data_IF_662944100508
#
_entry.id   IF_662944100508
#
_cell.length_a   1.000
_cell.length_b   1.000
_cell.length_c   1.000
_cell.angle_alpha   90.00
_cell.angle_beta   90.00
_cell.angle_gamma   90.00
#
_symmetry.space_group_name_H-M   'P 1'
#
loop_
_entity.id
_entity.type
_entity.pdbx_description
1 polymer ?
#
# COMPACT_ATOMS: atom_id res chain seq x y z
N UNK A 1 -1.59 -3.28 8.31
CA UNK A 1 -0.37 -2.73 7.80
C UNK A 1 -0.34 -3.79 6.28
N UNK A 2 -0.46 -3.10 5.58
CA UNK A 2 -0.38 -3.67 4.13
C UNK A 2 0.74 -3.61 3.48
N UNK A 3 2.33 -4.66 3.54
CA UNK A 3 3.25 -4.19 3.07
C UNK A 3 3.32 -4.96 1.34
N UNK A 4 4.25 -4.18 0.53
CA UNK A 4 4.32 -4.63 -0.59
C UNK A 4 5.88 -4.78 -0.81
N UNK A 5 6.80 -5.65 -1.50
CA UNK A 5 8.16 -5.88 -1.75
C UNK A 5 7.98 -5.24 -3.24
N UNK A 6 9.11 -4.42 -3.17
CA UNK A 6 9.31 -4.30 -5.02
C UNK A 6 10.59 -4.48 -5.29
N UNK A 7 10.83 -5.26 -5.98
CA UNK A 7 12.32 -5.78 -6.76
C UNK A 7 12.60 -4.93 -7.92
N UNK A 8 13.62 -4.77 -8.45
CA UNK A 8 14.05 -3.96 -8.96
C UNK A 8 15.03 -4.48 -9.97
N UNK A 9 15.13 -4.41 -11.40
CA UNK A 9 15.90 -4.82 -12.18
C UNK A 9 15.90 -4.43 -13.85
N UNK A 10 16.96 -3.60 -14.03
CA UNK A 10 17.22 -2.61 -14.76
C UNK A 10 16.14 -1.52 -15.46
N UNK A 11 15.55 -1.24 -16.18
CA UNK A 11 14.36 0.19 -15.91
C UNK A 11 12.78 -0.64 -15.53
N UNK A 12 12.99 -1.74 -14.89
CA UNK A 12 11.85 -2.31 -14.48
C UNK A 12 11.95 -2.94 -12.96
N UNK A 13 10.32 -2.74 -12.28
CA UNK A 13 10.19 -3.43 -11.03
C UNK A 13 9.27 -3.95 -11.41
N UNK A 14 9.12 -4.95 -10.04
CA UNK A 14 8.14 -6.31 -9.65
C UNK A 14 7.38 -5.89 -8.07
N UNK A 15 6.13 -6.01 -7.88
CA UNK A 15 5.25 -5.68 -7.16
C UNK A 15 4.87 -6.77 -6.29
N UNK A 16 5.44 -7.86 -5.30
CA UNK A 16 5.29 -8.50 -4.44
C UNK A 16 4.70 -8.53 -3.36
N UNK A 17 2.98 -9.25 -3.22
CA UNK A 17 2.18 -8.65 -2.37
C UNK A 17 2.85 -10.02 -1.33
N UNK A 18 3.15 -9.11 0.26
CA UNK A 18 4.28 -10.20 1.24
C UNK A 18 2.69 -11.15 1.79
N UNK A 19 1.38 -10.52 1.82
CA UNK A 19 0.61 -11.13 2.22
C UNK A 19 -0.15 -12.39 1.30
N UNK A 20 -0.33 -12.55 0.37
CA UNK A 20 -0.69 -13.36 -0.85
C UNK A 20 0.75 -14.55 -1.25
N UNK A 21 1.83 -14.22 -0.96
CA UNK A 21 3.24 -14.61 -1.38
C UNK A 21 3.08 -14.76 -2.87
N UNK A 22 2.73 -13.99 -3.72
CA UNK A 22 2.88 -14.04 -4.81
C UNK A 22 3.55 -12.44 -5.78
N UNK A 23 3.63 -12.58 -7.07
CA UNK A 23 3.56 -11.08 -7.43
C UNK A 23 2.34 -10.58 -7.67
N UNK A 24 2.27 -8.83 -8.32
CA UNK A 24 0.98 -8.41 -8.69
C UNK A 24 0.50 -8.78 -10.60
N UNK A 25 -0.68 -9.17 -10.80
CA UNK A 25 -0.75 -8.98 -12.64
C UNK A 25 -0.07 -7.88 -12.72
N UNK A 26 0.39 -8.04 -13.85
CA UNK A 26 0.62 -6.77 -14.77
C UNK A 26 2.51 -6.34 -14.33
N UNK A 27 3.14 -7.07 -13.74
CA UNK A 27 4.32 -6.70 -13.89
C UNK A 27 4.92 -8.19 -14.54
N UNK A 28 7.12 -7.70 -14.44
CA UNK A 28 7.54 -6.35 -14.33
C UNK A 28 6.71 -5.15 -15.75
N UNK A 29 6.83 -3.66 -15.02
CA UNK A 29 6.87 -2.53 -15.32
C UNK A 29 7.69 -1.50 -15.56
N UNK A 30 8.05 -0.65 -15.96
CA UNK A 30 9.08 0.30 -16.19
C UNK A 30 8.34 1.15 -14.69
N UNK A 31 9.67 1.20 -13.96
CA UNK A 31 10.16 2.02 -12.78
C UNK A 31 9.16 3.34 -12.61
N UNK A 32 8.80 4.00 -13.54
CA UNK A 32 8.19 5.29 -13.38
C UNK A 32 6.42 5.18 -13.19
N UNK A 33 5.99 4.00 -13.65
CA UNK A 33 4.61 3.92 -13.35
C UNK A 33 4.35 3.16 -11.83
N UNK A 34 5.39 3.12 -11.38
CA UNK A 34 5.07 2.78 -9.28
C UNK A 34 5.78 3.84 -8.80
N UNK A 35 6.99 4.66 -9.15
CA UNK A 35 7.17 5.82 -8.69
C UNK A 35 7.64 7.14 -9.30
N UNK A 36 6.19 7.34 -9.74
CA UNK A 36 5.87 8.68 -10.72
C UNK A 36 6.98 9.64 -9.81
N UNK A 37 7.35 10.74 -10.84
CA UNK A 37 8.53 11.68 -10.64
C UNK A 37 9.42 11.43 -10.36
N UNK A 38 10.20 10.44 -10.18
CA UNK A 38 11.29 10.04 -10.49
C UNK A 38 12.09 10.42 -11.68
N UNK A 39 13.06 11.70 -10.85
CA UNK A 39 13.85 11.81 -12.48
C UNK A 39 14.28 10.88 -13.43
N UNK A 40 14.70 10.78 -14.50
CA UNK A 40 14.68 9.98 -15.63
C UNK A 40 15.78 9.49 -15.25
N UNK A 41 17.16 9.83 -14.81
CA UNK A 41 18.06 8.81 -14.64
C UNK A 41 17.87 7.64 -13.30
N UNK A 42 16.90 8.14 -12.56
CA UNK A 42 16.59 6.82 -11.79
C UNK A 42 15.77 6.26 -11.90
N UNK A 43 14.75 6.10 -13.11
CA UNK A 43 14.29 4.86 -13.47
C UNK A 43 14.82 4.10 -14.16
N UNK A 44 16.13 4.03 -13.91
CA UNK A 44 16.82 2.68 -14.38
C UNK A 44 18.21 2.35 -13.57
N UNK A 45 18.37 1.21 -13.61
CA UNK A 45 19.97 0.83 -12.86
C UNK A 45 19.60 1.42 -11.21
N UNK A 46 18.82 1.19 -10.75
CA UNK A 46 19.40 1.41 -9.26
C UNK A 46 20.18 0.81 -8.47
N UNK A 47 20.99 1.18 -8.08
CA UNK A 47 22.13 0.33 -7.26
C UNK A 47 21.45 -0.05 -5.66
N UNK A 48 20.77 1.11 -5.39
CA UNK A 48 19.57 -0.25 -4.01
C UNK A 48 18.92 1.01 -3.68
N UNK A 49 17.86 0.49 -2.93
CA UNK A 49 16.88 1.23 -2.00
C UNK A 49 17.03 0.86 -0.58
N UNK A 50 16.99 1.77 0.45
CA UNK A 50 16.21 1.82 1.69
C UNK A 50 14.68 2.63 2.15
N UNK A 51 13.83 1.78 2.92
CA UNK A 51 13.12 2.02 3.48
C UNK A 51 13.74 2.97 5.26
N UNK A 52 13.26 4.36 5.46
CA UNK A 52 14.16 4.77 6.59
C UNK A 52 13.32 5.56 6.91
N UNK A 53 12.73 5.60 7.93
CA UNK A 53 12.01 6.93 8.52
C UNK A 53 10.86 7.63 7.99
N UNK A 54 10.06 6.55 7.54
CA UNK A 54 8.96 7.02 6.13
C UNK A 54 9.72 7.89 5.35
N UNK A 55 10.68 7.52 4.65
CA UNK A 55 11.51 7.74 3.29
C UNK A 55 11.99 7.20 2.41
N UNK A 56 12.36 6.45 1.25
CA UNK A 56 13.24 5.78 0.58
C UNK A 56 14.35 6.21 0.28
N UNK A 57 14.90 6.13 0.33
CA UNK A 57 16.24 6.46 0.01
C UNK A 57 17.04 5.83 -1.75
N UNK A 58 17.15 6.56 -2.44
CA UNK A 58 17.66 5.14 -4.09
C UNK A 58 18.83 5.77 -4.09
N UNK A 59 19.32 4.98 -4.32
CA UNK A 59 20.98 5.34 -4.44
C UNK A 59 21.53 4.69 -6.20
N UNK A 60 22.23 5.15 -6.32
CA UNK A 60 22.70 5.34 -7.66
C UNK A 60 24.39 6.08 -8.27
N UNK A 61 25.28 5.13 -8.53
CA UNK A 61 26.53 5.80 -8.72
C UNK A 61 26.79 6.07 -7.30
N UNK A 62 27.61 7.39 -7.54
CA UNK A 62 28.02 8.54 -6.10
C UNK A 62 26.54 9.10 -6.01
N UNK A 63 25.38 9.05 -6.35
CA UNK A 63 24.02 9.83 -6.06
C UNK A 63 23.06 9.18 -5.63
N UNK A 64 22.07 10.01 -4.59
CA UNK A 64 21.03 9.44 -3.94
C UNK A 64 19.86 10.43 -4.19
N UNK A 65 18.54 9.75 -4.22
CA UNK A 65 17.31 10.59 -3.46
C UNK A 65 16.60 10.27 -2.62
N UNK A 66 15.71 11.67 -2.32
CA UNK A 66 15.15 11.19 -1.16
C UNK A 66 13.62 11.00 -1.58
N UNK A 67 13.06 10.39 -1.44
CA UNK A 67 11.45 10.30 -1.89
C UNK A 67 10.34 9.81 -0.22
N UNK A 68 9.88 11.39 -0.15
CA UNK A 68 8.98 11.26 0.53
C UNK A 68 7.54 9.67 0.49
N UNK A 69 7.33 8.91 1.58
CA UNK A 69 6.35 7.60 0.85
C UNK A 69 5.08 8.34 1.02
N UNK A 70 4.66 9.18 2.09
CA UNK A 70 3.40 9.94 2.23
C UNK A 70 3.00 10.60 0.55
N UNK A 71 4.06 11.18 0.30
CA UNK A 71 3.32 12.44 -0.57
C UNK A 71 3.72 11.31 -1.65
N UNK A 72 4.28 10.70 -1.87
CA UNK A 72 4.53 9.61 -3.02
C UNK A 72 5.88 10.36 -4.32
N UNK A 73 6.52 11.28 -3.99
CA UNK A 73 7.18 12.29 -4.61
C UNK A 73 8.74 12.27 -4.39
N UNK A 74 9.60 12.67 -5.06
CA UNK A 74 11.10 13.37 -4.62
C UNK A 74 10.55 14.35 -3.88
N UNK A 75 11.63 14.19 -2.62
CA UNK A 75 11.77 15.70 -1.60
C UNK A 75 13.07 16.07 -1.57
N UNK A 76 14.34 15.45 -2.19
CA UNK A 76 15.18 15.97 -1.92
C UNK A 76 16.43 15.32 -3.25
N UNK A 77 17.56 15.64 -3.99
CA UNK A 77 18.27 14.77 -4.54
C UNK A 77 17.76 15.34 -6.10
N UNK A 78 18.75 15.02 -7.22
CA UNK A 78 19.68 14.04 -6.90
C UNK A 78 21.13 14.57 -6.23
N UNK A 79 21.72 14.33 -4.80
CA UNK A 79 22.61 14.74 -4.35
C UNK A 79 23.69 14.06 -4.31
N UNK A 80 24.91 13.93 -3.80
CA UNK A 80 26.26 13.26 -3.50
C UNK A 80 25.84 12.09 -2.40
N UNK A 81 26.30 10.85 -2.51
CA UNK A 81 25.71 10.08 -1.20
C UNK A 81 26.48 10.92 0.04
N UNK A 82 27.95 11.27 -0.15
CA UNK A 82 28.60 12.29 1.12
C UNK A 82 28.00 13.29 1.47
N UNK A 83 26.99 14.16 0.92
CA UNK A 83 25.83 15.21 1.11
C UNK A 83 25.19 15.00 2.12
N UNK A 84 24.56 13.66 2.25
CA UNK A 84 23.46 13.24 2.99
C UNK A 84 23.76 11.90 3.84
N UNK A 85 25.06 11.38 3.05
CA UNK A 85 25.84 10.21 4.63
C UNK A 85 27.52 10.59 4.81
N UNK A 86 27.77 11.87 5.21
CA UNK A 86 28.84 12.26 5.54
C UNK A 86 30.03 11.45 6.15
N UNK A 87 29.21 10.98 6.54
CA UNK A 87 30.60 9.29 7.56
C UNK A 87 31.19 8.18 6.58
N UNK A 88 30.45 8.48 5.07
CA UNK A 88 30.71 7.40 4.24
C UNK A 88 32.07 7.92 3.13
N UNK A 89 32.46 9.41 3.95
CA UNK A 89 33.55 10.14 2.54
C UNK A 89 34.83 9.22 2.88
N UNK A 90 35.51 8.93 1.96
CA UNK A 90 36.85 8.33 1.84
C UNK A 90 36.31 7.25 2.10
N UNK A 91 35.52 6.18 1.96
CA UNK A 91 35.48 4.67 1.69
C UNK A 91 34.53 4.66 0.83
N UNK A 92 34.74 3.46 -0.12
CA UNK A 92 34.52 2.90 -1.70
C UNK A 92 33.02 3.16 -1.82
N UNK A 93 31.89 3.60 -0.67
CA UNK A 93 30.73 3.69 -0.60
C UNK A 93 30.24 4.93 -0.93
N UNK A 94 31.23 5.97 -1.08
CA UNK A 94 30.75 7.23 -1.70
C UNK A 94 30.61 7.44 -3.06
N UNK A 95 31.14 5.92 -4.17
CA UNK A 95 30.78 5.82 -5.49
C UNK A 95 29.86 5.00 -5.95
N UNK A 96 29.17 4.73 -4.98
CA UNK A 96 27.96 3.38 -5.51
C UNK A 96 27.80 2.13 -3.78
N UNK A 97 26.62 1.66 -4.32
CA UNK A 97 26.50 1.23 -3.12
C UNK A 97 25.98 -0.43 -3.75
N UNK A 98 26.32 -1.57 -3.08
CA UNK A 98 26.04 -2.87 -4.04
C UNK A 98 24.86 -3.20 -2.96
N UNK A 99 24.60 -3.22 -1.91
CA UNK A 99 23.05 -3.56 -1.34
C UNK A 99 23.10 -2.38 0.40
N UNK A 100 22.24 -2.52 0.65
CA UNK A 100 22.11 -1.32 1.88
C UNK A 100 20.71 -1.98 2.71
N UNK A 101 20.93 -2.34 3.86
CA UNK A 101 19.43 -2.56 5.00
C UNK A 101 19.53 -1.41 5.68
N UNK A 102 18.36 -1.47 6.11
CA UNK A 102 17.71 -0.56 7.70
C UNK A 102 18.10 -1.53 8.79
N UNK A 103 18.47 -1.91 10.00
CA UNK A 103 18.84 -2.44 11.16
C UNK A 103 18.16 -2.01 12.15
N UNK A 104 18.06 -0.74 12.28
CA UNK A 104 17.13 0.33 12.83
C UNK A 104 16.55 1.46 12.48
N UNK A 105 15.85 2.57 13.39
CA UNK A 105 15.81 3.72 12.94
C UNK A 105 17.02 4.77 13.06
N UNK A 106 17.48 4.10 13.47
CA UNK A 106 19.29 5.40 13.69
C UNK A 106 20.59 4.29 12.86
N UNK A 107 20.05 2.83 12.69
CA UNK A 107 21.78 2.30 11.94
C UNK A 107 21.12 1.65 10.58
N UNK A 108 21.89 2.08 9.51
CA UNK A 108 21.57 1.18 8.12
C UNK A 108 22.81 0.36 8.12
N UNK A 109 23.14 -0.78 7.69
CA UNK A 109 24.19 -1.05 6.83
C UNK A 109 24.72 -1.35 5.58
N UNK A 110 25.32 -0.80 5.06
CA UNK A 110 26.01 -0.42 3.47
C UNK A 110 26.99 -1.78 3.34
N UNK A 111 26.54 -2.20 2.38
CA UNK A 111 27.42 -3.01 1.53
C UNK A 111 28.02 -2.71 0.40
N UNK A 112 29.63 -2.97 0.54
CA UNK A 112 30.56 -2.92 -0.85
C UNK A 112 31.88 -3.87 -1.09
N UNK A 113 31.49 -4.82 -2.05
CA UNK A 113 33.10 -5.70 -2.12
C UNK A 113 32.81 -6.87 -1.15
N UNK A 114 33.73 -6.88 -0.57
CA UNK A 114 33.38 -7.68 0.45
C UNK A 114 33.43 -7.48 1.76
N UNK A 115 33.00 -5.81 1.88
CA UNK A 115 32.91 -5.25 3.18
C UNK A 115 31.48 -4.49 3.76
N UNK A 116 30.63 -4.46 4.79
CA UNK A 116 30.10 -3.56 5.27
C UNK A 116 30.26 -3.08 6.71
N UNK A 117 29.34 -1.45 6.32
CA UNK A 117 29.48 -0.44 7.06
C UNK A 117 27.81 -0.42 7.85
N UNK A 118 28.30 -0.23 9.25
CA UNK A 118 27.05 0.25 10.26
C UNK A 118 27.38 1.62 10.08
N UNK A 119 26.20 2.23 9.30
CA UNK A 119 26.26 3.64 9.76
C UNK A 119 25.10 4.02 10.94
N UNK A 120 25.50 5.19 11.72
CA UNK A 120 24.78 5.32 12.62
C UNK A 120 24.40 6.87 11.86
N UNK A 121 23.22 7.13 12.17
CA UNK A 121 22.25 8.22 11.39
C UNK A 121 22.72 9.64 12.47
N UNK A 122 22.40 9.58 13.39
CA UNK A 122 22.21 10.85 14.48
C UNK A 122 23.57 11.61 14.35
N UNK A 123 25.07 10.31 14.41
CA UNK A 123 25.88 10.64 14.61
C UNK A 123 27.31 10.30 13.46
N UNK A 124 26.60 10.13 12.12
CA UNK A 124 27.25 10.30 11.03
C UNK A 124 28.61 9.48 11.06
N UNK A 125 28.65 8.61 12.17
CA UNK A 125 29.80 7.49 12.24
C UNK A 125 29.29 6.15 11.52
N UNK A 126 30.59 5.53 11.31
CA UNK A 126 30.69 4.56 10.39
C UNK A 126 31.33 3.35 11.71
N UNK A 127 31.23 1.77 11.44
CA UNK A 127 31.67 0.73 11.76
C UNK A 127 31.95 -0.25 10.71
N UNK A 128 33.20 -0.16 10.12
CA UNK A 128 33.08 -1.12 9.39
C UNK A 128 33.78 -2.75 9.83
N UNK A 129 33.48 -3.61 8.74
CA UNK A 129 33.57 -5.04 9.20
C UNK A 129 33.83 -5.85 7.45
N UNK A 130 33.75 -7.47 7.56
CA UNK A 130 33.63 -8.25 6.42
C UNK A 130 32.32 -8.25 6.31
N UNK A 131 31.99 -8.56 5.40
CA UNK A 131 30.35 -8.74 4.70
C UNK A 131 30.19 -10.44 6.03
N UNK A 132 31.15 -11.33 5.71
CA UNK A 132 31.53 -12.85 6.40
C UNK A 132 31.78 -12.35 8.12
N UNK A 133 32.78 -11.92 8.44
CA UNK A 133 32.67 -11.87 10.19
C UNK A 133 31.50 -11.05 10.53
N UNK A 134 31.13 -10.53 10.01
CA UNK A 134 29.10 -9.36 10.56
C UNK A 134 28.45 -10.34 10.69
N UNK A 135 28.19 -10.91 9.64
CA UNK A 135 27.14 -11.71 9.28
C UNK A 135 26.91 -13.27 9.57
N UNK A 136 28.30 -14.03 9.52
CA UNK A 136 28.75 -15.17 9.65
C UNK A 136 28.45 -16.21 8.29
N UNK A 137 28.65 -15.59 7.16
CA UNK A 137 28.48 -16.13 5.47
C UNK A 137 29.31 -17.01 5.27
N UNK A 138 29.99 -18.00 6.38
CA UNK A 138 30.79 -18.73 5.95
C UNK A 138 30.41 -20.55 5.67
N UNK A 139 31.33 -20.82 5.22
CA UNK A 139 30.91 -22.26 4.54
C UNK A 139 29.70 -22.43 3.25
N UNK A 140 28.79 -23.20 3.55
CA UNK A 140 27.80 -23.22 2.34
C UNK A 140 27.57 -21.49 1.98
N UNK A 141 27.57 -20.83 2.64
CA UNK A 141 26.64 -19.25 2.56
C UNK A 141 28.24 -18.24 2.01
N UNK A 142 28.99 -18.72 1.93
CA UNK A 142 30.74 -18.00 1.55
C UNK A 142 30.68 -17.42 0.35
N UNK A 143 29.79 -17.68 -0.97
CA UNK A 143 29.74 -17.34 -1.65
C UNK A 143 28.78 -15.70 -1.43
N UNK A 144 27.97 -15.90 -0.50
CA UNK A 144 27.06 -14.14 -0.49
C UNK A 144 28.12 -13.08 0.01
N UNK A 145 29.32 -13.32 0.84
CA UNK A 145 30.09 -12.44 1.29
C UNK A 145 30.55 -11.87 0.59
N UNK A 146 30.14 -11.30 -0.55
CA UNK A 146 31.50 -10.63 -1.61
C UNK A 146 30.27 -10.10 -2.85
N UNK A 147 30.24 -8.84 -2.81
CA UNK A 147 29.62 -8.14 -4.30
C UNK A 147 27.74 -9.15 -4.07
N UNK A 148 26.80 -8.31 -3.12
CA UNK A 148 25.58 -8.76 -2.98
C UNK A 148 24.92 -8.11 -4.02
N UNK A 149 24.04 -8.58 -5.23
CA UNK A 149 22.86 -7.62 -5.61
C UNK A 149 22.18 -6.96 -4.91
N UNK A 150 21.36 -7.32 -3.92
CA UNK A 150 20.29 -6.28 -3.27
C UNK A 150 20.00 -7.45 -1.96
N UNK A 151 19.68 -6.40 -1.08
CA UNK A 151 19.52 -6.96 0.38
C UNK A 151 17.79 -6.70 0.95
N UNK A 152 16.72 -7.69 1.39
CA UNK A 152 15.70 -6.93 1.49
C UNK A 152 15.45 -7.14 3.23
N UNK A 153 15.09 -6.53 3.94
CA UNK A 153 13.96 -6.75 5.27
C UNK A 153 12.92 -6.82 4.98
N UNK A 154 12.25 -8.09 4.89
CA UNK A 154 10.80 -8.70 4.67
C UNK A 154 10.07 -9.20 5.91
N UNK A 155 9.33 -8.37 6.11
CA UNK A 155 8.24 -8.26 6.89
C UNK A 155 7.14 -9.68 6.32
N UNK A 156 7.40 -10.89 7.50
CA UNK A 156 6.44 -12.08 7.44
C UNK A 156 5.15 -11.86 8.54
N UNK A 157 4.28 -13.21 8.28
CA UNK A 157 3.61 -13.11 9.78
C UNK A 157 3.99 -14.12 10.89
N UNK A 158 5.02 -15.27 10.10
CA UNK A 158 6.11 -15.53 10.70
C UNK A 158 7.18 -15.28 11.36
N UNK A 159 7.39 -13.94 11.37
CA UNK A 159 8.71 -13.19 11.69
C UNK A 159 9.44 -11.76 11.02
N UNK A 160 10.35 -11.72 10.89
CA UNK A 160 11.02 -10.38 10.25
C UNK A 160 12.04 -11.05 10.04
N UNK A 161 12.40 -11.98 8.08
CA UNK A 161 13.42 -12.27 7.94
C UNK A 161 14.60 -11.13 6.95
N UNK A 162 15.75 -11.27 6.95
CA UNK A 162 16.44 -10.71 5.85
C UNK A 162 16.74 -11.85 4.90
N UNK A 163 16.46 -11.21 3.58
CA UNK A 163 17.34 -11.83 2.52
C UNK A 163 17.84 -11.30 1.76
N UNK A 164 19.23 -11.80 1.39
CA UNK A 164 21.05 -11.88 0.69
C UNK A 164 20.30 -12.28 -0.49
N UNK A 165 20.54 -11.26 -1.56
CA UNK A 165 20.52 -11.58 -3.25
C UNK A 165 21.53 -11.53 -3.79
N UNK A 166 22.34 -13.01 -4.65
CA UNK A 166 23.06 -12.58 -5.46
C UNK A 166 22.86 -13.58 -6.37
N UNK A 167 23.40 -13.16 -7.57
CA UNK A 167 23.28 -13.61 -9.15
C UNK A 167 21.75 -14.14 -8.70
N UNK A 168 21.45 -15.67 -9.82
CA UNK A 168 20.39 -16.10 -9.83
C UNK A 168 19.13 -16.76 -8.34
N UNK A 169 20.34 -16.29 -6.99
CA UNK A 169 19.66 -17.27 -5.69
C UNK A 169 19.80 -16.28 -4.11
N UNK A 170 19.21 -16.85 -3.55
CA UNK A 170 18.97 -16.31 -2.02
C UNK A 170 19.21 -16.89 -1.08
N UNK A 171 19.80 -16.12 0.20
CA UNK A 171 19.91 -17.10 1.50
C UNK A 171 19.20 -16.22 2.39
N UNK A 172 18.59 -17.25 3.30
CA UNK A 172 17.37 -16.00 4.56
C UNK A 172 18.41 -16.30 5.86
N UNK A 173 18.34 -15.36 6.32
CA UNK A 173 18.86 -14.84 7.37
C UNK A 173 17.24 -14.82 8.53
N UNK A 174 17.32 -15.47 9.93
CA UNK A 174 16.27 -15.40 10.66
C UNK A 174 17.03 -14.41 11.26
N UNK A 175 16.04 -13.23 11.72
CA UNK A 175 16.75 -12.10 12.60
C UNK A 175 16.19 -12.54 14.66
N UNK A 176 15.83 -13.93 14.65
CA UNK A 176 14.66 -13.87 15.88
C UNK A 176 15.82 -15.14 16.28
N UNK A 177 16.50 -15.72 15.55
CA UNK A 177 17.41 -17.23 16.01
C UNK A 177 18.68 -16.52 15.53
N UNK A 178 19.42 -15.20 14.64
CA UNK A 178 20.35 -15.09 14.18
C UNK A 178 21.02 -15.82 13.40
N UNK A 179 20.80 -16.62 12.71
CA UNK A 179 21.25 -17.09 11.85
C UNK A 179 20.76 -17.41 10.23
N UNK A 180 21.63 -18.17 9.59
CA UNK A 180 20.98 -18.36 8.44
C UNK A 180 20.22 -19.65 8.21
N UNK A 181 18.95 -19.67 8.24
CA UNK A 181 18.14 -20.92 8.10
C UNK A 181 17.96 -21.37 7.04
N UNK A 182 17.66 -20.81 5.70
CA UNK A 182 17.34 -21.19 4.63
C UNK A 182 18.16 -20.50 3.29
N UNK A 183 18.78 -21.48 1.93
CA UNK A 183 19.56 -21.26 1.37
C UNK A 183 20.51 -21.90 0.62
N UNK A 184 21.79 -21.84 0.22
CA UNK A 184 21.19 -20.71 -1.23
C UNK A 184 19.41 -21.39 -1.70
N UNK A 185 18.55 -20.44 -2.70
CA UNK A 185 17.57 -21.28 -3.37
C UNK A 185 17.57 -20.04 -4.20
N UNK A 186 17.37 -20.78 -5.54
CA UNK A 186 17.04 -19.76 -6.73
C UNK A 186 15.67 -18.92 -6.88
N UNK A 187 16.11 -17.77 -7.06
CA UNK A 187 14.85 -16.96 -6.33
C UNK A 187 13.42 -17.18 -7.68
N UNK A 188 13.55 -17.27 -8.95
CA UNK A 188 12.22 -18.03 -9.72
C UNK A 188 11.72 -19.32 -9.48
N UNK A 189 12.39 -19.87 -8.44
CA UNK A 189 11.67 -21.21 -8.01
C UNK A 189 10.21 -21.49 -7.18
N UNK A 190 9.07 -22.24 -8.23
CA UNK A 190 7.98 -22.07 -7.71
C UNK A 190 7.82 -22.70 -6.70
N UNK A 191 8.42 -23.70 -5.98
CA UNK A 191 8.55 -24.64 -4.62
C UNK A 191 8.92 -23.80 -3.29
N UNK A 192 10.33 -23.01 -3.66
CA UNK A 192 10.86 -22.16 -2.09
C UNK A 192 11.73 -20.99 -2.67
N UNK A 193 11.10 -20.67 -3.68
CA UNK A 193 11.69 -19.35 -4.04
C UNK A 193 10.74 -18.48 -3.82
N UNK A 194 11.11 -17.29 -4.71
CA UNK A 194 9.67 -16.00 -4.70
C UNK A 194 8.79 -16.17 -5.72
N UNK A 195 7.46 -16.81 -5.37
CA UNK A 195 6.99 -17.62 -6.74
C UNK A 195 6.68 -16.12 -7.29
N UNK A 196 6.27 -16.16 -8.83
CA UNK A 196 6.04 -15.39 -9.72
C UNK A 196 6.77 -14.37 -9.99
N UNK A 197 8.42 -14.11 -9.15
CA UNK A 197 9.19 -13.16 -9.51
C UNK A 197 9.91 -13.65 -10.59
N UNK A 198 9.44 -13.41 -11.39
CA UNK A 198 10.31 -13.71 -12.79
C UNK A 198 11.82 -13.19 -13.45
N UNK A 199 12.31 -12.30 -12.42
CA UNK A 199 13.65 -11.76 -12.55
C UNK A 199 14.61 -12.83 -12.32
N UNK A 200 15.61 -12.86 -13.33
CA UNK A 200 16.75 -13.77 -13.10
C UNK A 200 17.61 -13.29 -11.81
N UNK A 201 17.53 -12.49 -11.58
CA UNK A 201 18.61 -11.62 -10.49
C UNK A 201 17.71 -10.28 -10.03
N UNK A 202 17.92 -9.56 -8.88
CA UNK A 202 17.53 -8.75 -8.30
C UNK A 202 18.49 -7.53 -8.11
N UNK A 203 18.80 -6.43 -8.55
CA UNK A 203 19.69 -5.19 -8.00
C UNK A 203 19.68 -4.48 -7.08
N UNK A 204 17.66 -4.82 -6.97
CA UNK A 204 17.50 -3.57 -5.56
C UNK A 204 16.45 -4.17 -5.19
N UNK A 205 15.90 -3.80 -3.86
CA UNK A 205 14.50 -4.43 -2.87
C UNK A 205 14.25 -3.94 -2.08
N UNK A 206 13.27 -3.65 -1.88
CA UNK A 206 12.57 -2.54 -0.55
C UNK A 206 11.42 -2.83 -0.27
N UNK A 207 10.84 -3.03 0.99
CA UNK A 207 9.19 -3.45 1.70
C UNK A 207 8.66 -1.98 1.61
N UNK A 208 7.58 -2.02 1.34
CA UNK A 208 7.10 -0.56 1.87
C UNK A 208 5.72 -0.40 2.37
N UNK A 209 5.14 -0.12 3.19
CA UNK A 209 3.62 0.09 3.63
C UNK A 209 2.69 0.96 2.59
N UNK A 210 2.11 0.11 1.72
CA UNK A 210 1.25 0.39 0.79
C UNK A 210 0.23 1.12 1.48
N UNK A 211 -0.33 1.72 2.39
CA UNK A 211 -1.33 2.37 3.04
C UNK A 211 -0.78 3.60 3.56
N UNK A 212 0.03 3.61 3.35
CA UNK A 212 1.11 4.95 3.49
C UNK A 212 1.93 5.63 2.42
N UNK A 213 1.81 5.09 1.51
CA UNK A 213 2.16 5.50 -0.22
C UNK A 213 1.43 6.41 -0.67
N UNK A 214 1.86 7.28 -0.84
CA UNK A 214 1.07 8.36 -1.23
C UNK A 214 -0.62 8.58 -0.61
N UNK A 215 -0.25 8.44 1.05
CA UNK A 215 -1.61 8.69 1.53
C UNK A 215 -1.83 9.81 1.73
N UNK A 216 -0.75 11.24 1.38
CA UNK A 216 -0.95 12.39 2.08
C UNK A 216 -1.08 12.93 0.02
N UNK A 217 -1.06 12.33 -1.06
CA UNK A 217 -0.75 12.96 -2.38
C UNK A 217 -1.89 14.29 -2.35
N UNK A 218 -3.06 14.55 -1.44
CA UNK A 218 -4.16 15.51 -1.65
C UNK A 218 -4.16 16.76 -0.90
N UNK A 219 -2.93 16.48 -0.12
CA UNK A 219 -2.69 17.82 1.33
C UNK A 219 -2.52 18.87 0.52
N UNK A 220 -1.86 19.24 -1.15
CA UNK A 220 -1.55 20.35 -1.61
C UNK A 220 -2.49 20.15 -2.61
N UNK A 221 -3.52 20.57 -2.42
CA UNK A 221 -4.46 21.56 -3.87
C UNK A 221 -4.77 21.30 -5.07
N UNK A 222 -4.44 19.86 -5.75
CA UNK A 222 -4.69 19.53 -6.79
C UNK A 222 -5.02 17.87 -6.38
N UNK A 223 -6.48 17.69 -6.50
CA UNK A 223 -6.90 16.63 -7.38
C UNK A 223 -6.34 15.46 -7.72
N UNK A 224 -5.68 14.49 -6.82
CA UNK A 224 -5.29 13.09 -7.41
C UNK A 224 -6.43 12.46 -6.80
N UNK A 225 -7.45 11.88 -7.41
CA UNK A 225 -8.67 11.10 -6.87
C UNK A 225 -8.58 9.53 -6.76
N UNK A 226 -7.47 9.19 -5.95
CA UNK A 226 -6.91 7.44 -5.58
C UNK A 226 -8.46 7.84 -4.91
N UNK A 227 -9.74 6.96 -5.54
CA UNK A 227 -10.67 6.09 -5.06
C UNK A 227 -11.36 5.99 -3.16
N UNK A 228 -11.57 7.55 -2.98
CA UNK A 228 -11.68 7.90 -2.04
C UNK A 228 -13.64 7.84 -1.59
N UNK A 229 -13.73 6.51 -1.16
CA UNK A 229 -15.28 6.29 -0.29
C UNK A 229 -14.97 6.52 1.46
N UNK A 230 -16.62 7.12 1.51
CA UNK A 230 -16.74 7.48 3.11
C UNK A 230 -17.86 6.68 3.67
N UNK A 231 -16.91 6.04 4.84
CA UNK A 231 -17.94 5.35 5.74
C UNK A 231 -18.23 5.95 7.15
N UNK A 232 -19.21 5.41 8.09
CA UNK A 232 -19.28 6.06 9.07
C UNK A 232 -20.83 4.97 9.78
N UNK A 233 -21.19 5.61 10.93
CA UNK A 233 -22.67 5.35 11.42
C UNK A 233 -22.91 6.55 11.67
N UNK A 234 -24.89 6.48 12.01
CA UNK A 234 -25.66 7.65 12.45
C UNK A 234 -26.70 6.96 12.83
N UNK A 235 -26.88 7.86 13.84
CA UNK A 235 -28.00 7.48 15.24
C UNK A 235 -29.32 8.21 14.48
N UNK A 236 -29.18 9.35 13.82
CA UNK A 236 -30.42 10.08 13.16
C UNK A 236 -31.38 9.40 12.48
N UNK A 237 -30.81 8.93 11.78
CA UNK A 237 -31.89 7.51 10.86
C UNK A 237 -31.46 8.25 9.47
N UNK A 238 -30.60 9.15 8.92
CA UNK A 238 -30.55 9.88 8.07
C UNK A 238 -29.06 9.98 7.35
N UNK A 239 -28.68 9.23 5.88
CA UNK A 239 -27.61 9.66 5.38
C UNK A 239 -27.67 10.63 4.50
N UNK A 240 -26.53 11.68 3.96
CA UNK A 240 -26.52 12.51 2.74
C UNK A 240 -25.55 12.23 2.29
N UNK A 241 -25.31 12.07 0.68
CA UNK A 241 -24.42 12.11 -0.31
C UNK A 241 -24.56 13.34 -1.22
N UNK A 242 -23.38 13.65 -2.27
CA UNK A 242 -23.43 14.42 -2.98
C UNK A 242 -23.21 13.95 -4.32
N UNK A 243 -23.91 13.00 -4.96
CA UNK A 243 -23.57 12.50 -6.49
C UNK A 243 -23.60 14.04 -7.34
N UNK A 244 -23.04 13.63 -8.79
CA UNK A 244 -23.00 14.40 -9.94
C UNK A 244 -24.77 14.76 -10.25
N UNK A 245 -24.31 16.14 -10.72
CA UNK A 245 -26.19 16.58 -11.22
C UNK A 245 -26.49 16.12 -12.17
N UNK A 246 -27.78 15.69 -11.83
CA UNK A 246 -28.57 15.42 -13.01
C UNK A 246 -28.14 14.26 -13.47
N UNK A 247 -27.55 13.15 -12.86
CA UNK A 247 -27.25 11.84 -12.88
C UNK A 247 -28.51 11.05 -12.68
N UNK A 248 -28.55 9.58 -13.10
CA UNK A 248 -29.69 8.63 -13.02
C UNK A 248 -28.96 7.62 -12.26
N UNK A 249 -29.56 7.39 -10.42
CA UNK A 249 -29.49 6.32 -9.74
C UNK A 249 -30.48 5.51 -9.76
N UNK A 250 -29.86 4.00 -9.50
CA UNK A 250 -30.77 3.12 -9.48
C UNK A 250 -30.91 3.63 -7.64
N UNK A 251 -31.70 3.07 -6.67
CA UNK A 251 -31.95 2.47 -5.50
C UNK A 251 -32.85 0.77 -5.25
N UNK A 252 -31.80 0.05 -4.65
CA UNK A 252 -32.74 -1.36 -4.25
C UNK A 252 -33.28 -1.29 -2.96
N UNK A 253 -33.79 -1.23 -2.44
CA UNK A 253 -34.16 -1.59 -0.93
C UNK A 253 -34.46 -3.18 -0.56
N UNK A 254 -34.09 -3.60 0.80
CA UNK A 254 -34.67 -4.82 1.23
C UNK A 254 -34.93 -3.84 3.02
N UNK A 255 -36.20 -4.67 2.98
CA UNK A 255 -36.92 -4.97 4.53
C UNK A 255 -36.03 -6.35 4.84
N UNK A 256 -35.71 -7.21 5.77
CA UNK A 256 -35.23 -7.88 6.53
C UNK A 256 -35.32 -8.42 8.19
N UNK A 257 -36.68 -7.88 8.81
CA UNK A 257 -37.33 -7.84 10.07
C UNK A 257 -39.13 -7.56 9.52
N UNK A 258 -39.37 -8.44 10.61
CA UNK A 258 -40.95 -7.87 11.04
C UNK A 258 -41.72 -6.60 11.27
N UNK A 259 -40.76 -5.67 12.02
CA UNK A 259 -40.94 -4.68 12.22
C UNK A 259 -41.32 -3.77 11.07
N UNK A 260 -41.87 -2.54 10.66
CA UNK A 260 -42.55 -1.84 9.33
C UNK A 260 -41.12 -1.05 9.36
N UNK A 261 -40.52 -1.34 8.19
CA UNK A 261 -39.22 -0.70 7.63
C UNK A 261 -39.61 0.49 6.41
N UNK A 262 -39.67 1.91 6.72
CA UNK A 262 -39.32 3.12 5.91
C UNK A 262 -38.41 3.71 5.62
N UNK A 263 -38.65 3.75 4.66
CA UNK A 263 -37.50 4.28 3.50
C UNK A 263 -37.78 5.94 2.65
N UNK A 264 -37.42 7.08 3.42
CA UNK A 264 -37.34 8.00 2.67
C UNK A 264 -36.84 8.51 1.75
N UNK A 265 -36.82 9.16 0.41
CA UNK A 265 -35.95 9.67 -0.08
C UNK A 265 -36.05 11.06 -0.86
N UNK A 266 -35.03 12.03 -0.24
CA UNK A 266 -34.80 12.96 -0.61
C UNK A 266 -33.40 13.73 -1.86
N UNK A 267 -34.44 14.31 -2.47
CA UNK A 267 -33.18 14.74 -3.57
C UNK A 267 -33.46 16.29 -3.56
N UNK A 268 -32.38 17.10 -3.44
CA UNK A 268 -32.10 18.68 -3.30
C UNK A 268 -33.08 19.23 -1.98
N UNK A 269 -33.08 18.38 -0.71
CA UNK A 269 -33.95 18.48 0.48
C UNK A 269 -35.41 18.08 -0.02
N UNK A 270 -36.23 17.95 -1.11
CA UNK A 270 -37.10 17.24 -1.37
C UNK A 270 -37.67 16.00 -1.23
N UNK A 271 -38.58 15.86 -0.29
CA UNK A 271 -38.80 14.38 -0.41
C UNK A 271 -39.60 14.13 -1.57
N UNK A 272 -38.99 13.25 -2.44
CA UNK A 272 -39.68 12.57 -3.42
C UNK A 272 -40.26 11.03 -3.85
N UNK A 273 -39.88 10.28 -2.48
CA UNK A 273 -40.26 9.07 -2.32
C UNK A 273 -40.27 9.08 -1.03
N UNK A 274 -41.65 7.86 -0.59
CA UNK A 274 -41.18 6.64 0.68
C UNK A 274 -42.24 5.38 0.30
N UNK A 275 -41.10 4.48 0.62
CA UNK A 275 -41.20 2.96 0.26
C UNK A 275 -41.35 2.84 1.49
N UNK A 276 -42.35 1.63 1.72
CA UNK A 276 -42.65 0.95 3.61
C UNK A 276 -42.76 -0.49 2.71
N UNK A 277 -41.94 -1.40 3.57
CA UNK A 277 -41.96 -3.14 3.92
C UNK A 277 -41.89 -3.65 5.10
N UNK A 278 -41.97 -4.83 5.54
CA UNK A 278 -41.74 -5.46 5.89
C UNK A 278 -41.22 -6.75 5.72
N UNK A 279 -41.08 -8.08 7.05
CA UNK A 279 -40.34 -9.45 6.40
C UNK A 279 -39.27 -9.52 6.41
N UNK A 280 -38.70 -11.00 5.97
CA UNK A 280 -37.65 -11.67 6.05
C UNK A 280 -36.95 -11.45 4.64
N UNK A 281 -35.82 -10.76 4.20
CA UNK A 281 -35.43 -10.82 2.67
C UNK A 281 -36.48 -10.15 1.88
N UNK A 282 -37.33 -9.32 2.30
CA UNK A 282 -38.12 -9.27 1.24
C UNK A 282 -37.96 -7.68 0.73
N UNK A 283 -38.07 -7.98 -0.79
CA UNK A 283 -37.36 -6.62 -1.36
C UNK A 283 -38.63 -5.63 -1.76
N UNK A 284 -38.17 -4.76 -1.10
CA UNK A 284 -39.23 -3.65 -0.99
C UNK A 284 -39.62 -2.40 -1.89
N UNK A 285 -38.25 -2.12 -3.07
CA UNK A 285 -38.41 -1.60 -4.19
C UNK A 285 -37.18 -1.77 -5.03
N UNK A 286 -36.92 -1.59 -6.43
CA UNK A 286 -36.02 -1.00 -7.11
C UNK A 286 -36.68 0.21 -8.00
N UNK A 287 -36.11 1.34 -7.71
CA UNK A 287 -36.24 2.15 -8.21
C UNK A 287 -35.41 3.08 -8.85
N UNK A 288 -35.17 3.78 -10.52
CA UNK A 288 -34.34 4.90 -10.40
C UNK A 288 -34.70 6.31 -10.23
N UNK A 289 -34.17 7.17 -9.87
CA UNK A 289 -34.11 8.48 -9.93
C UNK A 289 -33.20 9.63 -10.38
N UNK A 290 -33.10 11.02 -10.73
CA UNK A 290 -32.12 11.58 -11.40
C UNK A 290 -32.20 12.76 -10.08
N UNK A 291 -30.81 13.12 -9.82
CA UNK A 291 -30.19 13.49 -8.85
C UNK A 291 -30.45 15.08 -8.34
N UNK A 292 -30.45 15.61 -9.50
CA UNK A 292 -30.93 17.30 -9.68
C UNK A 292 -30.10 17.93 -9.21
N UNK A 293 -29.66 18.32 -8.35
CA UNK A 293 -27.82 19.78 -8.00
C UNK A 293 -27.20 18.58 -7.42
N UNK A 294 -27.83 17.30 -6.96
CA UNK A 294 -26.20 15.54 -6.69
C UNK A 294 -27.03 15.79 -4.71
N UNK A 295 -27.49 16.42 -4.50
CA UNK A 295 -27.73 16.38 -2.99
C UNK A 295 -29.22 15.30 -3.00
N UNK A 296 -28.73 14.40 -2.42
CA UNK A 296 -29.11 12.94 -2.50
C UNK A 296 -29.57 12.36 -0.57
N UNK A 297 -30.42 12.28 -0.42
CA UNK A 297 -30.52 11.63 1.28
C UNK A 297 -31.66 10.63 1.37
N UNK A 298 -31.07 9.56 2.22
CA UNK A 298 -31.72 8.78 2.97
C UNK A 298 -32.22 7.96 4.08
N UNK A 299 -33.45 8.68 4.10
CA UNK A 299 -33.88 8.52 5.56
C UNK A 299 -34.44 7.12 5.87
N UNK A 300 -34.49 6.27 6.78
CA UNK A 300 -34.60 4.92 7.12
C UNK A 300 -35.26 5.35 8.85
N UNK A 301 -36.54 4.91 8.86
CA UNK A 301 -37.10 4.38 10.05
C UNK A 301 -37.78 2.85 10.24
N UNK A 302 -37.95 2.82 11.28
CA UNK A 302 -38.40 1.59 11.66
C UNK A 302 -38.93 1.30 12.88
N UNK A 303 -40.73 0.88 12.72
CA UNK A 303 -42.02 1.38 13.79
C UNK A 303 -41.88 3.11 14.03
N UNK A 304 -41.31 4.13 13.18
CA UNK A 304 -41.36 5.22 12.87
C UNK A 304 -40.31 6.26 13.61
N UNK A 305 -39.72 5.26 14.11
CA UNK A 305 -38.05 5.51 14.76
C UNK A 305 -37.30 5.33 14.04
N UNK A 306 -36.56 6.82 14.32
CA UNK A 306 -34.99 6.83 13.15
C UNK A 306 -34.23 5.53 13.58
N UNK A 307 -33.72 4.73 12.33
CA UNK A 307 -32.99 3.51 12.58
C UNK A 307 -31.42 3.99 13.10
N UNK A 308 -30.68 3.21 13.27
CA UNK A 308 -29.20 3.32 13.51
C UNK A 308 -28.47 2.70 12.16
N UNK A 309 -28.05 3.92 11.64
CA UNK A 309 -27.40 3.18 10.48
C UNK A 309 -25.85 2.60 10.11
N UNK A 310 -25.33 1.92 9.53
CA UNK A 310 -24.09 1.84 8.96
C UNK A 310 -24.01 2.27 7.60
N UNK A 311 -23.09 2.70 7.38
CA UNK A 311 -23.13 3.17 5.62
C UNK A 311 -22.06 3.11 5.07
N UNK A 312 -21.30 3.16 3.31
CA UNK A 312 -20.26 3.02 3.05
C UNK A 312 -21.03 3.80 1.42
N UNK A 313 -20.30 5.06 1.28
CA UNK A 313 -20.56 5.32 -0.46
C UNK A 313 -19.03 5.52 -1.11
N UNK A 314 -18.70 5.37 -2.08
CA UNK A 314 -17.48 5.87 -2.72
C UNK A 314 -18.16 6.44 -4.03
N UNK A 315 -17.87 7.40 -4.35
CA UNK A 315 -17.74 8.06 -5.88
C UNK A 315 -16.84 7.96 -6.64
N UNK A 316 -16.29 7.51 -7.01
CA UNK A 316 -14.97 7.27 -8.54
C UNK A 316 -15.66 8.60 -9.44
N UNK A 317 -14.43 9.55 -9.09
CA UNK A 317 -14.56 10.82 -10.11
C UNK A 317 -15.73 11.03 -10.46
N UNK A 318 -16.69 11.03 -9.40
CA UNK A 318 -18.37 11.33 -9.65
C UNK A 318 -18.91 10.16 -10.57
N UNK A 319 -18.55 9.45 -11.74
CA UNK A 319 -19.38 8.30 -12.10
C UNK A 319 -17.98 7.08 -12.72
N UNK A 320 -18.34 5.85 -12.02
CA UNK A 320 -19.32 5.16 -11.68
C UNK A 320 -19.48 5.38 -10.41
N UNK A 321 -20.11 4.92 -9.27
CA UNK A 321 -20.51 4.57 -7.87
C UNK A 321 -21.32 4.07 -7.60
N UNK A 322 -20.90 3.65 -6.06
CA UNK A 322 -22.23 3.02 -4.94
C UNK A 322 -22.10 3.68 -3.78
N UNK A 323 -23.58 3.26 -3.16
CA UNK A 323 -24.02 3.29 -1.66
C UNK A 323 -24.54 2.54 -1.42
N UNK A 324 -23.91 2.22 0.26
CA UNK A 324 -24.75 0.90 0.53
C UNK A 324 -24.54 1.71 2.31
N UNK A 325 -26.29 1.06 2.48
CA UNK A 325 -26.83 1.65 4.35
C UNK A 325 -27.64 0.89 4.88
N UNK A 326 -27.05 -0.20 5.64
CA UNK A 326 -27.58 -1.03 6.87
C UNK A 326 -28.14 -0.60 7.83
N UNK A 327 -28.89 -1.06 7.92
CA UNK A 327 -30.08 -0.38 9.41
C UNK A 327 -30.42 -0.94 10.22
N UNK A 328 -30.21 -1.09 11.75
CA UNK A 328 -30.16 -1.42 12.83
C UNK A 328 -31.61 -0.70 14.06
N UNK A 329 -32.62 -1.34 14.15
CA UNK A 329 -33.47 -1.00 15.53
C UNK A 329 -33.09 -1.74 16.86
N UNK A 330 -32.34 -2.36 16.92
CA UNK A 330 -32.51 -2.74 17.85
C UNK A 330 -31.16 -2.49 18.39
N UNK A 331 -30.06 -3.43 19.73
CA UNK A 331 -29.09 -3.09 20.31
C UNK A 331 -28.14 -4.40 20.16
N UNK A 332 -28.54 -5.47 18.94
CA UNK A 332 -27.70 -6.16 18.84
C UNK A 332 -26.23 -6.04 17.61
N UNK A 333 -26.59 -5.05 17.60
CA UNK A 333 -25.51 -3.89 16.09
C UNK A 333 -25.06 -4.91 14.60
N UNK A 334 -26.20 -5.90 14.31
CA UNK A 334 -26.03 -5.89 13.16
C UNK A 334 -26.36 -5.67 11.72
N UNK A 335 -27.03 -4.47 12.04
CA UNK A 335 -27.45 -3.24 10.72
C UNK A 335 -27.75 -4.13 9.52
N UNK A 336 -28.66 -5.23 9.51
CA UNK A 336 -29.41 -5.95 8.29
C UNK A 336 -30.61 -5.71 8.52
N UNK A 337 -31.52 -5.24 9.45
CA UNK A 337 -33.12 -5.06 9.82
C UNK A 337 -33.52 -4.18 8.51
N UNK A 338 -32.89 -3.15 7.61
CA UNK A 338 -33.29 -2.95 6.07
C UNK A 338 -31.37 -2.91 5.66
N UNK A 339 -31.20 -3.38 4.53
CA UNK A 339 -30.64 -2.56 3.67
C UNK A 339 -30.54 -2.12 2.58
N UNK A 340 -30.35 -0.97 2.08
CA UNK A 340 -30.51 -0.11 0.67
C UNK A 340 -29.02 0.09 0.07
N UNK A 341 -28.69 0.31 -1.68
CA UNK A 341 -27.91 -0.43 -2.44
C UNK A 341 -28.57 1.22 -3.49
N UNK A 342 -27.42 1.87 -3.67
CA UNK A 342 -27.43 2.61 -4.85
C UNK A 342 -26.63 2.43 -5.55
N UNK A 343 -26.51 2.48 -6.74
CA UNK A 343 -25.40 2.30 -8.20
C UNK A 343 -25.54 3.59 -9.24
N UNK A 344 -24.61 4.12 -9.57
CA UNK A 344 -24.64 4.62 -10.63
C UNK A 344 -23.58 5.19 -11.60
N UNK A 345 -23.51 5.01 -12.83
CA UNK A 345 -25.32 5.73 -13.70
C UNK A 345 -24.95 4.82 -14.24
N UNK A 346 -26.82 4.97 -13.96
CA UNK A 346 -27.48 4.26 -15.03
C UNK A 346 -27.65 5.44 -16.27
N UNK A 347 -27.63 4.08 -17.69
CA UNK A 347 -27.69 4.85 -18.99
C UNK A 347 -29.49 5.21 -19.05
#
# INVERSE_FOLDING_TARGET
MNISSYFFLNEENIKFNNQCLNTYIGYPQPIGKDWPNLPAGFQRYIDDIINLNGFLYFFKDSLYLKFDIAKAQVVDGPNFIIDGWPGLKGTELENGIDAAIELTTNTVCFFKGEHCVDYTIDLHTIKTSTISDRWGMTGKYAEFSVNLDAIISWPSIDGNFIYFFKNDSFIRFDQKLNTFDAGPIIISNDNNGWRGLVFKNVQAAVSVDTDLLGSHRGNNGSNSSVCSGTCGTNDTGKHCFQLPQNIIFALTAYANTNIPQTLKVYIDDLLVDTLTDKGQNNLMATKAYTSGTGKVCIEIEGDGKPCKLRYFDNIFDGKPGTAIIGTENGNNSHYNDSVVFLNWPLI
#
